data_IF_434012260505
#
_entry.id   IF_434012260505
#
_cell.length_a   1.000
_cell.length_b   1.000
_cell.length_c   1.000
_cell.angle_alpha   90.00
_cell.angle_beta   90.00
_cell.angle_gamma   90.00
#
_symmetry.space_group_name_H-M   'P 1'
#
loop_
_entity.id
_entity.type
_entity.pdbx_description
1 polymer ?
#
# COMPACT_ATOMS: atom_id res chain seq x y z
N UNK A 1 2.07 -12.42 -12.82
CA UNK A 1 1.49 -13.09 -11.59
C UNK A 1 1.49 -11.85 -10.57
N UNK A 2 0.22 -11.57 -9.71
CA UNK A 2 -0.30 -10.30 -9.15
C UNK A 2 0.91 -10.69 -7.80
N UNK A 3 1.59 -10.02 -6.96
CA UNK A 3 2.50 -10.55 -5.96
C UNK A 3 2.30 -9.87 -4.42
N UNK A 4 1.76 -10.69 -3.32
CA UNK A 4 1.73 -10.16 -1.98
C UNK A 4 2.49 -10.88 -1.22
N UNK A 5 4.01 -11.06 -1.03
CA UNK A 5 5.19 -11.76 -0.35
C UNK A 5 5.08 -12.03 0.84
N UNK A 6 4.77 -10.78 1.75
CA UNK A 6 4.97 -11.15 2.71
C UNK A 6 3.73 -10.01 3.64
N UNK A 7 3.56 -10.60 4.90
CA UNK A 7 2.76 -9.71 5.61
C UNK A 7 3.64 -9.64 6.80
N UNK A 8 3.32 -8.56 7.98
CA UNK A 8 3.72 -8.08 9.18
C UNK A 8 2.54 -7.99 10.06
N UNK A 9 2.43 -8.82 11.00
CA UNK A 9 1.36 -8.59 12.26
C UNK A 9 1.99 -8.37 13.61
N UNK A 10 1.40 -7.11 13.40
CA UNK A 10 1.55 -6.29 15.12
C UNK A 10 0.84 -6.98 15.80
N UNK A 11 1.31 -7.89 17.29
CA UNK A 11 0.40 -8.34 17.94
C UNK A 11 0.87 -7.94 19.60
N UNK A 12 -0.14 -7.58 20.32
CA UNK A 12 -0.61 -7.03 21.87
C UNK A 12 -0.76 -8.15 22.29
N UNK A 13 0.34 -8.39 22.97
CA UNK A 13 -0.55 -9.91 23.64
C UNK A 13 -1.40 -9.67 24.91
N UNK A 14 -1.67 -8.40 25.48
CA UNK A 14 -3.06 -8.18 26.06
C UNK A 14 -3.79 -7.85 25.46
N UNK A 15 -4.19 -7.85 23.91
CA UNK A 15 -5.70 -7.61 23.15
C UNK A 15 -6.24 -8.46 22.76
N UNK A 16 -7.25 -8.41 21.87
CA UNK A 16 -7.57 -9.42 21.10
C UNK A 16 -6.87 -9.74 19.73
N UNK A 17 -6.66 -10.61 19.25
CA UNK A 17 -5.83 -10.50 18.19
C UNK A 17 -5.97 -11.59 16.99
N UNK A 18 -6.91 -12.50 17.28
CA UNK A 18 -7.94 -13.24 16.31
C UNK A 18 -8.06 -13.20 15.28
N UNK A 19 -8.70 -11.30 14.88
CA UNK A 19 -9.10 -10.91 13.90
C UNK A 19 -8.29 -10.80 12.76
N UNK A 20 -7.37 -10.60 13.59
CA UNK A 20 -5.55 -10.11 12.46
C UNK A 20 -5.14 -11.28 12.12
N UNK A 21 -4.73 -12.43 13.08
CA UNK A 21 -4.46 -13.71 12.44
C UNK A 21 -4.91 -14.42 11.74
N UNK A 22 -6.35 -14.56 11.51
CA UNK A 22 -7.13 -15.25 10.95
C UNK A 22 -7.27 -14.10 9.42
N UNK A 23 -7.42 -12.78 9.45
CA UNK A 23 -7.39 -12.19 8.34
C UNK A 23 -5.70 -12.28 7.44
N UNK A 24 -4.82 -12.36 8.36
CA UNK A 24 -3.23 -12.55 7.80
C UNK A 24 -3.49 -14.16 6.94
N UNK A 25 -4.15 -15.32 8.22
CA UNK A 25 -4.02 -16.80 7.15
C UNK A 25 -4.97 -17.12 5.97
N UNK A 26 -5.93 -16.13 5.67
CA UNK A 26 -7.10 -16.06 4.99
C UNK A 26 -6.18 -15.16 3.39
N UNK A 27 -5.59 -14.15 3.76
CA UNK A 27 -4.69 -13.76 2.46
C UNK A 27 -3.70 -14.67 1.82
N UNK A 28 -2.47 -14.75 3.33
CA UNK A 28 -1.40 -15.54 2.61
C UNK A 28 -1.80 -16.98 2.09
N UNK A 29 -2.68 -17.38 2.35
CA UNK A 29 -3.36 -19.01 1.60
C UNK A 29 -3.78 -18.27 -0.04
N UNK A 30 -4.25 -17.06 -0.23
CA UNK A 30 -4.64 -17.00 -1.60
C UNK A 30 -3.30 -16.18 -2.54
N UNK A 31 -2.29 -15.71 -1.69
CA UNK A 31 -1.34 -15.19 -2.44
C UNK A 31 0.15 -16.13 -1.85
N UNK A 32 -0.08 -17.13 -1.15
CA UNK A 32 1.06 -18.12 -0.74
C UNK A 32 2.37 -17.02 -0.08
N UNK A 33 1.72 -16.18 0.81
CA UNK A 33 2.51 -15.01 1.38
C UNK A 33 2.87 -15.55 2.79
N UNK A 34 4.28 -15.10 3.08
CA UNK A 34 4.63 -15.37 4.08
C UNK A 34 3.90 -14.41 5.28
N UNK A 35 3.65 -15.17 6.81
CA UNK A 35 2.88 -14.28 7.55
C UNK A 35 4.41 -13.94 8.84
N UNK A 36 4.59 -12.80 8.98
CA UNK A 36 5.45 -12.52 10.14
C UNK A 36 4.96 -11.53 11.20
N UNK A 37 4.98 -12.25 12.56
CA UNK A 37 4.60 -11.69 14.35
C UNK A 37 5.71 -11.26 14.33
N UNK A 38 5.17 -10.06 15.06
CA UNK A 38 6.28 -8.56 15.90
C UNK A 38 5.14 -8.19 17.08
N UNK A 39 5.81 -8.27 17.97
CA UNK A 39 5.29 -7.64 19.33
C UNK A 39 6.79 -6.65 19.72
N UNK A 40 6.16 -5.71 20.25
CA UNK A 40 7.18 -4.57 20.58
C UNK A 40 6.56 -4.23 22.06
N UNK A 41 7.95 -4.69 23.11
CA UNK A 41 7.87 -4.40 24.67
C UNK A 41 7.97 -3.53 24.56
N UNK A 42 7.54 -2.33 25.68
CA UNK A 42 7.52 -1.10 26.11
C UNK A 42 8.60 -1.26 26.98
N UNK A 43 9.50 0.24 26.69
CA UNK A 43 10.99 0.73 27.53
C UNK A 43 10.29 1.03 28.75
N UNK A 44 11.27 -0.19 29.26
CA UNK A 44 11.13 0.40 31.26
C UNK A 44 11.55 1.35 31.82
N UNK A 45 10.72 2.49 32.32
CA UNK A 45 11.10 3.56 32.56
C UNK A 45 11.69 3.49 34.35
N UNK A 46 13.09 2.14 34.20
CA UNK A 46 14.14 2.68 35.21
C UNK A 46 12.95 1.99 36.31
N UNK A 47 14.11 0.74 36.72
CA UNK A 47 13.76 -0.15 37.95
C UNK A 47 13.15 -1.36 37.90
N UNK A 48 13.40 -1.80 36.72
CA UNK A 48 12.68 -3.14 36.78
C UNK A 48 13.98 -4.29 37.33
N UNK A 49 14.15 -5.24 38.17
CA UNK A 49 14.92 -6.48 38.13
C UNK A 49 14.71 -6.97 36.94
N UNK A 50 15.86 -6.99 36.81
CA UNK A 50 16.59 -8.22 35.65
C UNK A 50 15.54 -9.21 35.17
N UNK A 51 15.39 -9.81 36.35
CA UNK A 51 14.11 -11.15 36.64
C UNK A 51 13.18 -10.47 36.10
N UNK A 52 12.25 -9.38 36.54
CA UNK A 52 11.12 -9.21 35.14
C UNK A 52 11.06 -9.07 34.02
N UNK A 53 12.27 -8.23 33.71
CA UNK A 53 12.32 -8.16 32.10
C UNK A 53 12.69 -9.52 31.31
N UNK A 54 13.07 -10.21 32.21
CA UNK A 54 13.16 -11.66 31.54
C UNK A 54 12.17 -12.50 31.69
N UNK A 55 11.25 -12.27 33.12
CA UNK A 55 9.60 -13.24 32.96
C UNK A 55 9.29 -12.46 32.06
N UNK A 56 8.94 -10.91 31.48
CA UNK A 56 8.09 -10.51 30.33
C UNK A 56 8.74 -11.03 29.05
N UNK A 57 10.09 -10.72 28.84
CA UNK A 57 10.23 -11.27 27.31
C UNK A 57 10.00 -13.06 27.00
N UNK A 58 10.55 -14.13 28.27
CA UNK A 58 10.08 -15.34 28.58
C UNK A 58 8.50 -15.72 27.91
N UNK A 59 7.59 -14.52 29.03
CA UNK A 59 6.08 -14.79 28.39
C UNK A 59 5.92 -14.60 26.91
N UNK A 60 6.18 -13.61 26.41
CA UNK A 60 6.13 -12.66 25.01
C UNK A 60 6.12 -13.96 24.25
N UNK A 61 7.33 -14.27 24.20
CA UNK A 61 8.26 -15.54 23.45
C UNK A 61 7.21 -16.82 23.52
N UNK A 62 6.64 -17.41 24.96
CA UNK A 62 5.97 -18.58 24.39
C UNK A 62 4.67 -17.97 24.26
N UNK A 63 3.78 -17.09 24.21
CA UNK A 63 2.76 -16.62 23.74
C UNK A 63 2.97 -16.57 22.35
N UNK A 64 3.37 -15.71 22.01
CA UNK A 64 4.07 -15.75 20.33
C UNK A 64 4.31 -17.22 19.50
N UNK A 65 5.07 -17.87 20.32
CA UNK A 65 5.29 -18.96 20.03
C UNK A 65 4.06 -19.77 19.21
N UNK A 66 2.98 -19.90 20.22
CA UNK A 66 1.61 -20.59 20.35
C UNK A 66 0.93 -19.77 18.77
N UNK A 67 0.21 -18.62 18.79
CA UNK A 67 0.18 -17.94 16.65
C UNK A 67 1.24 -18.60 16.04
N UNK A 68 1.94 -18.68 16.60
CA UNK A 68 3.22 -19.39 15.07
C UNK A 68 3.06 -20.97 14.78
N UNK A 69 2.76 -21.59 16.06
CA UNK A 69 2.29 -23.21 15.70
C UNK A 69 1.03 -23.08 15.00
N UNK A 70 -0.04 -21.97 15.57
CA UNK A 70 -1.17 -22.07 14.45
C UNK A 70 -1.06 -21.72 13.22
N UNK A 71 -0.04 -20.76 12.84
CA UNK A 71 0.31 -20.19 11.59
C UNK A 71 0.72 -21.75 10.70
N UNK A 72 1.67 -22.32 11.65
CA UNK A 72 2.62 -23.92 10.65
C UNK A 72 0.93 -24.90 10.73
N UNK A 73 0.24 -25.00 11.16
CA UNK A 73 -0.70 -26.10 11.44
C UNK A 73 -1.66 -25.73 10.19
N UNK A 74 -2.19 -24.11 10.47
CA UNK A 74 -3.11 -23.96 9.17
C UNK A 74 -1.86 -23.90 7.52
N UNK A 75 -0.60 -24.44 7.83
CA UNK A 75 0.21 -24.33 6.68
C UNK A 75 0.52 -23.44 6.17
N UNK A 76 0.65 -22.14 6.72
CA UNK A 76 1.50 -20.76 6.56
C UNK A 76 2.33 -21.01 6.23
N UNK A 77 3.18 -20.24 5.69
CA UNK A 77 4.64 -20.03 5.61
C UNK A 77 5.07 -18.88 6.49
N UNK A 78 5.69 -19.24 7.69
CA UNK A 78 5.83 -18.40 8.61
C UNK A 78 7.48 -18.19 9.19
N UNK A 79 8.26 -17.65 10.02
CA UNK A 79 9.42 -17.67 10.76
C UNK A 79 9.38 -17.13 12.82
N UNK A 80 10.43 -17.43 12.90
CA UNK A 80 10.45 -17.25 13.79
C UNK A 80 9.79 -15.42 14.32
N UNK A 81 8.96 -15.69 15.65
CA UNK A 81 8.13 -14.54 16.44
C UNK A 81 9.65 -13.08 16.40
N UNK A 82 9.10 -12.04 16.12
CA UNK A 82 10.43 -10.81 15.98
C UNK A 82 9.89 -10.25 17.97
N UNK A 83 10.38 -10.05 18.26
CA UNK A 83 10.44 -9.12 19.60
C UNK A 83 11.31 -8.20 19.52
N UNK A 84 10.84 -6.90 20.20
CA UNK A 84 11.21 -5.77 19.91
C UNK A 84 11.09 -5.08 21.14
N UNK A 85 11.80 -4.09 21.55
CA UNK A 85 11.57 -3.74 22.83
C UNK A 85 12.00 -2.01 22.45
N UNK A 86 11.07 -1.13 23.10
CA UNK A 86 11.27 0.81 22.75
C UNK A 86 9.59 1.01 22.19
N UNK A 87 10.34 2.19 21.38
CA UNK A 87 8.43 2.49 20.73
C UNK A 87 8.30 2.05 19.81
N UNK A 88 6.53 1.35 19.96
CA UNK A 88 5.74 0.39 19.18
C UNK A 88 5.76 1.29 17.45
N UNK A 89 5.42 2.39 17.51
CA UNK A 89 5.41 2.13 15.98
C UNK A 89 6.37 2.61 15.10
N UNK A 90 7.69 2.90 15.95
CA UNK A 90 9.19 3.30 15.06
C UNK A 90 9.48 1.55 15.14
N UNK A 91 9.30 0.72 16.23
CA UNK A 91 10.22 -0.75 16.01
C UNK A 91 9.56 -1.02 14.33
N UNK A 92 7.74 -1.11 14.68
CA UNK A 92 6.97 -2.09 13.80
C UNK A 92 7.56 -1.49 12.06
N UNK A 93 7.57 -0.05 12.04
CA UNK A 93 7.72 0.50 10.46
C UNK A 93 9.44 -0.23 9.77
N UNK A 94 10.23 0.05 11.15
CA UNK A 94 11.49 -0.49 10.61
C UNK A 94 11.22 -1.37 10.37
N UNK A 95 11.28 -2.37 11.17
CA UNK A 95 10.86 -3.99 10.84
C UNK A 95 10.17 -4.21 9.85
N UNK A 96 9.22 -3.98 9.24
CA UNK A 96 8.36 -4.00 8.24
C UNK A 96 8.87 -3.63 6.99
N UNK A 97 10.03 -2.21 6.84
CA UNK A 97 11.07 -1.95 5.79
C UNK A 97 11.90 -2.98 5.77
N UNK A 98 12.57 -3.53 7.08
CA UNK A 98 14.07 -4.58 7.10
C UNK A 98 13.85 -5.73 6.35
N UNK A 99 12.23 -6.02 6.39
CA UNK A 99 11.95 -7.63 6.09
C UNK A 99 11.11 -7.25 4.83
N UNK A 100 10.77 -5.99 3.96
CA UNK A 100 10.40 -5.65 2.52
C UNK A 100 8.90 -6.43 2.44
N UNK A 101 7.94 -5.75 3.89
CA UNK A 101 6.73 -6.82 3.76
C UNK A 101 5.62 -5.49 3.05
N UNK A 102 4.93 -6.12 2.54
CA UNK A 102 4.13 -5.05 1.21
C UNK A 102 2.72 -4.97 2.36
N UNK A 103 2.21 -5.65 3.53
CA UNK A 103 0.77 -5.33 4.07
C UNK A 103 1.51 -5.43 5.50
N UNK A 104 1.21 -4.75 6.08
CA UNK A 104 0.62 -4.54 7.83
C UNK A 104 -0.69 -4.57 8.04
N UNK A 105 -0.71 -5.85 8.57
CA UNK A 105 -2.16 -6.31 9.45
C UNK A 105 -2.35 -5.25 10.57
N UNK A 106 -2.83 -4.47 10.89
CA UNK A 106 -3.19 -4.51 13.15
C UNK A 106 -4.58 -3.94 13.15
N UNK A 107 -4.69 -4.51 14.59
CA UNK A 107 -5.70 -4.49 15.43
C UNK A 107 -6.69 -3.08 15.17
N UNK A 108 -7.82 -2.43 15.17
CA UNK A 108 -8.24 -1.21 15.89
C UNK A 108 -8.36 -0.78 16.81
N UNK A 109 -7.38 -0.90 18.07
CA UNK A 109 -7.21 -1.18 19.12
C UNK A 109 -8.60 -1.48 20.40
N UNK A 110 -8.39 -0.79 21.70
CA UNK A 110 -9.34 -1.32 22.39
C UNK A 110 -10.31 0.27 22.66
N UNK A 111 -11.50 0.03 23.03
CA UNK A 111 -12.44 1.04 23.32
C UNK A 111 -11.80 1.79 24.45
N UNK A 112 -11.44 3.45 24.48
CA UNK A 112 -11.71 4.01 25.37
C UNK A 112 -12.50 4.67 25.98
N UNK A 113 -13.39 4.51 27.21
CA UNK A 113 -14.21 4.17 28.06
C UNK A 113 -15.00 5.61 27.42
N UNK A 114 -16.28 6.18 27.11
CA UNK A 114 -16.50 7.30 26.54
C UNK A 114 -16.77 7.99 25.29
N UNK A 115 -16.48 6.90 24.35
CA UNK A 115 -16.11 7.00 22.77
C UNK A 115 -17.02 6.09 22.05
N UNK A 116 -17.86 6.33 21.38
CA UNK A 116 -18.42 5.61 20.30
C UNK A 116 -17.59 5.18 19.64
N UNK A 117 -16.73 3.82 19.36
CA UNK A 117 -15.92 3.31 18.99
C UNK A 117 -15.15 4.06 17.75
N UNK A 118 -13.79 4.47 18.50
CA UNK A 118 -12.71 5.28 17.17
C UNK A 118 -11.79 4.86 17.74
N UNK A 119 -11.04 4.24 16.15
CA UNK A 119 -9.53 3.65 15.68
C UNK A 119 -8.87 3.98 17.16
N UNK A 120 -7.85 2.94 17.81
CA UNK A 120 -6.93 3.25 18.42
C UNK A 120 -5.83 4.12 17.75
N UNK A 121 -4.92 4.74 19.04
CA UNK A 121 -4.01 5.43 18.52
C UNK A 121 -2.95 4.72 18.18
N UNK A 122 -2.01 3.36 17.97
CA UNK A 122 -1.61 2.94 17.39
C UNK A 122 -1.58 2.22 16.03
N UNK A 123 -2.75 2.22 15.64
CA UNK A 123 -3.52 2.14 14.41
C UNK A 123 -3.58 3.25 13.84
N UNK A 124 -4.20 4.85 14.27
CA UNK A 124 -3.83 5.59 14.09
C UNK A 124 -2.48 6.16 13.17
N UNK A 125 -2.08 5.94 14.13
CA UNK A 125 -0.27 6.03 13.77
C UNK A 125 0.21 5.06 12.91
N UNK A 126 0.27 3.81 12.62
CA UNK A 126 0.48 3.20 11.54
C UNK A 126 0.01 3.58 10.44
N UNK A 127 -1.44 3.96 9.92
CA UNK A 127 -1.76 4.28 8.71
C UNK A 127 -1.25 5.51 8.59
N UNK A 128 -1.06 6.50 9.48
CA UNK A 128 -0.21 8.27 9.42
C UNK A 128 0.97 8.09 9.08
N UNK A 129 1.73 6.81 9.15
CA UNK A 129 3.10 7.19 9.50
C UNK A 129 4.18 5.83 8.47
N UNK A 130 3.08 4.97 7.96
CA UNK A 130 3.72 3.92 7.87
C UNK A 130 3.43 4.15 5.87
N UNK A 131 4.67 4.16 5.30
CA UNK A 131 5.01 3.65 4.06
C UNK A 131 4.40 3.14 2.63
N UNK A 132 4.27 1.81 3.97
CA UNK A 132 3.11 0.32 3.58
C UNK A 132 1.77 0.55 3.92
N UNK A 133 1.32 -0.10 2.64
CA UNK A 133 0.12 -0.18 2.85
C UNK A 133 -0.81 -0.93 4.49
N UNK A 134 -1.53 -0.52 5.17
CA UNK A 134 -2.10 -0.60 6.37
C UNK A 134 -3.48 -1.03 6.92
N UNK A 135 -3.67 -2.51 6.66
CA UNK A 135 -5.32 -3.12 7.00
C UNK A 135 -5.62 -3.28 8.58
N UNK A 136 -6.57 -2.46 8.54
CA UNK A 136 -7.22 -2.59 9.92
C UNK A 136 -8.03 -3.22 10.65
N UNK A 137 -7.91 -3.87 11.25
CA UNK A 137 -9.15 -5.22 12.03
C UNK A 137 -9.53 -5.19 13.02
N UNK A 138 -10.94 -4.83 12.95
CA UNK A 138 -11.61 -4.88 13.81
C UNK A 138 -12.20 -6.02 15.00
N UNK A 139 -11.56 -6.01 16.48
CA UNK A 139 -11.51 -7.06 17.12
C UNK A 139 -12.91 -8.11 16.91
N UNK A 140 -14.07 -7.64 16.58
CA UNK A 140 -15.16 -8.59 16.31
C UNK A 140 -15.80 -8.64 15.43
N UNK A 141 -14.52 -7.72 14.03
CA UNK A 141 -14.92 -7.83 12.57
C UNK A 141 -15.14 -8.83 12.12
N UNK A 142 -16.42 -8.85 10.46
CA UNK A 142 -16.17 -10.15 9.89
C UNK A 142 -14.44 -10.17 9.34
N UNK A 143 -14.48 -11.31 9.20
CA UNK A 143 -12.65 -11.39 8.54
C UNK A 143 -13.35 -11.97 7.05
N UNK A 144 -14.52 -11.60 6.82
CA UNK A 144 -14.95 -11.79 5.03
C UNK A 144 -14.66 -10.72 4.26
N UNK A 145 -13.99 -10.99 2.99
CA UNK A 145 -13.84 -10.38 1.83
C UNK A 145 -14.64 -10.81 1.04
N UNK A 146 -15.83 -10.53 0.79
CA UNK A 146 -16.65 -10.18 0.27
C UNK A 146 -17.39 -9.35 -0.48
N UNK A 147 -17.97 -8.06 -0.50
CA UNK A 147 -18.42 -7.08 -0.19
C UNK A 147 -17.62 -5.31 -0.30
N UNK A 148 -16.89 -5.17 -1.36
CA UNK A 148 -15.74 -4.08 -1.15
C UNK A 148 -15.92 -2.56 -1.39
N UNK A 149 -15.90 -1.78 -0.58
CA UNK A 149 -16.62 -0.51 -0.95
C UNK A 149 -14.79 0.21 -1.21
N UNK A 150 -14.58 0.69 -2.34
CA UNK A 150 -13.30 1.63 -2.95
C UNK A 150 -14.41 2.97 -3.53
N UNK A 151 -14.01 4.13 -2.41
CA UNK A 151 -13.87 5.08 -2.50
C UNK A 151 -12.69 6.10 -3.42
N UNK A 152 -13.82 6.99 -4.74
CA UNK A 152 -11.85 7.71 -5.55
C UNK A 152 -12.38 8.99 -5.45
N UNK A 153 -11.39 9.30 -5.43
CA UNK A 153 -10.83 11.03 -5.22
C UNK A 153 -10.26 11.25 -6.65
N UNK A 154 -9.58 10.07 -7.64
CA UNK A 154 -8.78 10.47 -8.64
C UNK A 154 -7.39 10.95 -8.53
N UNK A 155 -6.79 11.09 -6.91
CA UNK A 155 -5.65 11.04 -6.80
C UNK A 155 -4.71 9.97 -6.80
N UNK A 156 -3.57 10.06 -6.97
CA UNK A 156 -2.44 8.51 -7.49
C UNK A 156 -2.34 7.99 -5.61
N UNK A 157 -2.93 7.94 -4.25
CA UNK A 157 -3.28 7.04 -3.43
C UNK A 157 -4.91 6.30 -3.81
N UNK A 158 -5.89 7.12 -4.66
CA UNK A 158 -7.06 6.93 -4.43
C UNK A 158 -6.50 5.98 -5.94
N UNK A 159 -5.79 5.79 -6.93
CA UNK A 159 -5.44 4.95 -7.55
C UNK A 159 -4.89 3.47 -7.23
N UNK A 160 -4.13 3.71 -6.62
CA UNK A 160 -3.75 2.11 -5.58
C UNK A 160 -4.66 1.60 -5.19
N UNK A 161 -5.36 2.46 -4.37
CA UNK A 161 -7.09 1.88 -3.84
C UNK A 161 -7.32 0.89 -4.68
N UNK A 162 -8.02 1.80 -5.54
CA UNK A 162 -8.60 1.03 -6.85
C UNK A 162 -8.12 -0.36 -6.98
N UNK A 163 -6.53 -0.25 -7.18
CA UNK A 163 -5.83 -1.47 -8.19
C UNK A 163 -6.29 -2.23 -7.06
N UNK A 164 -5.56 -2.26 -5.82
CA UNK A 164 -5.97 -3.36 -4.36
C UNK A 164 -7.13 -3.90 -4.99
N UNK A 165 -7.93 -2.53 -4.54
CA UNK A 165 -9.69 -3.38 -4.69
C UNK A 165 -10.06 -4.27 -5.56
N UNK A 166 -9.81 -4.00 -7.10
CA UNK A 166 -9.57 -4.84 -8.28
C UNK A 166 -9.19 -6.16 -8.12
N UNK A 167 -8.20 -6.28 -7.40
CA UNK A 167 -6.82 -7.98 -7.02
C UNK A 167 -7.75 -8.66 -5.52
N UNK A 168 -8.23 -7.75 -5.31
CA UNK A 168 -8.99 -8.62 -3.75
C UNK A 168 -10.43 -8.88 -4.22
N UNK A 169 -10.96 -8.25 -4.95
CA UNK A 169 -12.12 -8.38 -5.95
C UNK A 169 -12.48 -9.66 -6.35
N UNK A 170 -11.29 -9.78 -7.68
CA UNK A 170 -11.06 -10.95 -8.38
C UNK A 170 -10.49 -11.91 -7.80
N UNK A 171 -9.66 -12.04 -6.57
CA UNK A 171 -8.84 -13.14 -6.02
C UNK A 171 -9.60 -13.96 -4.93
N UNK A 172 -10.44 -13.02 -4.27
CA UNK A 172 -11.94 -13.20 -3.51
C UNK A 172 -13.14 -13.44 -3.89
N UNK A 173 -13.52 -13.44 -5.33
CA UNK A 173 -14.69 -13.01 -6.21
C UNK A 173 -15.48 -12.56 -4.98
N UNK A 174 -15.34 -11.23 -4.94
CA UNK A 174 -16.20 -10.33 -3.62
C UNK A 174 -16.49 -9.21 -5.02
N UNK A 175 -17.96 -8.74 -4.30
CA UNK A 175 -18.56 -7.53 -5.85
C UNK A 175 -17.74 -6.05 -4.79
N UNK A 176 -17.36 -5.79 -5.97
CA UNK A 176 -16.43 -4.26 -5.59
C UNK A 176 -17.61 -3.04 -6.15
N UNK A 177 -17.45 -2.38 -5.07
CA UNK A 177 -18.52 -0.50 -5.70
C UNK A 177 -17.24 0.05 -5.72
N UNK A 178 -17.03 1.43 -7.11
CA UNK A 178 -16.61 2.17 -6.83
C UNK A 178 -17.40 3.07 -6.44
N UNK A 179 -16.99 4.03 -5.46
CA UNK A 179 -18.28 5.22 -4.73
C UNK A 179 -17.19 6.35 -4.95
N UNK A 180 -18.14 7.63 -6.28
CA UNK A 180 -17.51 8.67 -6.40
C UNK A 180 -18.61 9.58 -5.43
N UNK A 181 -17.90 10.91 -5.10
CA UNK A 181 -18.95 11.66 -4.30
C UNK A 181 -18.56 12.98 -4.27
N UNK A 182 -19.55 13.99 -4.71
CA UNK A 182 -19.53 15.39 -4.90
C UNK A 182 -20.00 15.95 -3.76
N UNK A 183 -19.95 17.21 -3.19
CA UNK A 183 -20.48 17.90 -2.05
C UNK A 183 -21.74 19.05 -2.61
N UNK A 184 -23.00 19.29 -2.13
CA UNK A 184 -23.48 19.98 -2.63
C UNK A 184 -23.40 20.92 -2.93
N UNK A 185 -23.44 21.78 -3.93
CA UNK A 185 -23.84 23.50 -3.31
C UNK A 185 -24.88 23.72 -2.12
N UNK A 186 -24.37 24.61 -1.32
CA UNK A 186 -25.52 24.75 -0.49
C UNK A 186 -25.61 25.67 -0.46
N UNK A 187 -26.72 26.44 -0.05
CA UNK A 187 -27.31 28.17 0.24
C UNK A 187 -26.47 28.43 1.43
N UNK A 188 -25.76 30.22 1.23
CA UNK A 188 -25.41 31.06 1.99
C UNK A 188 -25.60 32.19 1.52
N UNK A 189 -26.63 32.33 0.87
CA UNK A 189 -26.88 33.35 0.42
C UNK A 189 -28.30 33.72 -0.21
N UNK A 190 -28.96 34.57 0.12
CA UNK A 190 -30.06 34.97 0.06
C UNK A 190 -30.79 35.71 -1.61
N UNK A 191 -29.89 35.32 -2.79
CA UNK A 191 -29.51 36.16 -4.09
C UNK A 191 -30.04 34.72 -4.84
N UNK A 192 -29.72 33.23 -4.41
CA UNK A 192 -30.05 32.18 -5.42
C UNK A 192 -31.18 31.45 -4.48
N UNK A 193 -32.14 31.10 -5.95
CA UNK A 193 -33.55 30.21 -5.68
C UNK A 193 -33.09 28.40 -6.05
N UNK A 194 -33.87 28.16 -5.23
CA UNK A 194 -34.03 26.59 -5.03
C UNK A 194 -33.22 26.04 -6.28
N UNK A 195 -33.91 26.08 -7.24
CA UNK A 195 -33.73 25.85 -8.78
C UNK A 195 -32.97 25.77 -9.15
N UNK A 196 -31.55 27.08 -8.78
CA UNK A 196 -30.47 27.24 -9.25
C UNK A 196 -29.51 26.23 -8.67
N UNK A 197 -29.44 25.85 -7.66
CA UNK A 197 -28.84 24.43 -6.72
C UNK A 197 -29.38 23.63 -7.31
N UNK A 198 -30.04 23.14 -7.57
CA UNK A 198 -30.93 21.34 -8.15
C UNK A 198 -29.80 21.42 -9.75
N UNK A 199 -29.72 22.93 -10.85
CA UNK A 199 -29.56 23.03 -12.15
C UNK A 199 -27.83 22.87 -11.42
N UNK A 200 -27.30 23.60 -10.82
CA UNK A 200 -25.62 23.53 -10.47
C UNK A 200 -25.33 22.15 -10.14
N UNK A 201 -25.78 21.28 -9.14
CA UNK A 201 -25.93 20.18 -8.43
C UNK A 201 -25.70 19.02 -9.39
N UNK A 202 -26.90 19.16 -10.55
CA UNK A 202 -26.78 18.33 -11.80
C UNK A 202 -26.15 18.44 -12.74
N UNK A 203 -25.37 19.86 -12.65
CA UNK A 203 -23.87 19.79 -13.88
C UNK A 203 -22.60 19.26 -13.24
N UNK A 204 -22.39 19.31 -11.50
CA UNK A 204 -21.52 18.98 -11.06
C UNK A 204 -21.64 17.10 -10.87
N UNK A 205 -22.82 16.53 -11.27
CA UNK A 205 -23.11 15.31 -11.44
C UNK A 205 -22.42 14.74 -12.26
N UNK A 206 -22.91 15.38 -13.86
CA UNK A 206 -22.24 15.16 -14.88
C UNK A 206 -20.84 15.28 -15.31
N UNK A 207 -20.42 15.94 -14.23
CA UNK A 207 -19.33 16.37 -14.16
C UNK A 207 -18.07 15.08 -13.36
N UNK A 208 -19.05 14.48 -12.33
CA UNK A 208 -18.20 13.63 -11.43
C UNK A 208 -18.54 12.13 -12.52
N UNK A 209 -19.60 12.08 -13.39
CA UNK A 209 -19.78 10.77 -14.18
C UNK A 209 -18.63 11.17 -15.46
N UNK A 210 -18.47 12.37 -15.53
CA UNK A 210 -17.45 12.49 -17.28
C UNK A 210 -16.20 11.94 -16.23
N UNK A 211 -15.70 12.44 -15.37
CA UNK A 211 -13.96 12.07 -14.31
C UNK A 211 -14.19 10.77 -14.44
N UNK A 212 -15.69 9.69 -13.68
CA UNK A 212 -15.34 9.25 -12.77
C UNK A 212 -14.94 7.97 -14.53
N UNK A 213 -15.57 8.59 -15.61
CA UNK A 213 -15.38 7.44 -16.79
C UNK A 213 -13.69 7.61 -17.48
N UNK A 214 -13.60 8.76 -17.35
CA UNK A 214 -12.36 9.13 -17.34
C UNK A 214 -11.06 8.10 -16.72
N UNK A 215 -11.22 8.38 -15.82
CA UNK A 215 -10.24 7.46 -14.43
C UNK A 215 -10.29 6.25 -14.35
N UNK A 216 -11.64 5.41 -14.54
CA UNK A 216 -11.95 3.90 -15.02
C UNK A 216 -11.12 3.79 -15.89
N UNK A 217 -10.87 4.37 -17.01
CA UNK A 217 -10.17 3.97 -18.26
C UNK A 217 -9.10 2.79 -18.32
N UNK A 218 -8.11 3.61 -17.03
CA UNK A 218 -6.48 3.15 -16.76
C UNK A 218 -6.92 1.49 -15.74
N UNK A 219 -8.24 1.46 -16.08
CA UNK A 219 -7.99 -0.24 -14.93
C UNK A 219 -8.78 -1.46 -15.67
N UNK A 220 -8.40 -2.51 -15.72
CA UNK A 220 -8.96 -4.02 -15.88
C UNK A 220 -9.49 -4.07 -14.84
N UNK A 221 -11.10 -3.97 -15.12
CA UNK A 221 -12.27 -4.81 -14.68
C UNK A 221 -12.72 -6.63 -14.77
N UNK A 222 -11.80 -6.74 -15.67
CA UNK A 222 -12.06 -7.96 -16.25
C UNK A 222 -12.11 -9.79 -14.74
N UNK A 223 -13.18 -10.00 -15.18
CA UNK A 223 -13.37 -11.49 -14.12
C UNK A 223 -13.71 -10.67 -12.64
N UNK A 224 -13.98 -9.57 -12.56
CA UNK A 224 -14.38 -8.58 -10.89
C UNK A 224 -16.17 -8.66 -11.65
N UNK A 225 -16.96 -8.77 -10.49
CA UNK A 225 -18.35 -7.75 -10.60
C UNK A 225 -18.12 -6.98 -9.44
N UNK A 226 -18.71 -5.64 -10.28
CA UNK A 226 -18.44 -4.12 -9.75
C UNK A 226 -19.50 -3.74 -10.56
N UNK A 227 -19.61 -2.84 -9.39
CA UNK A 227 -20.58 -1.54 -9.79
C UNK A 227 -20.14 0.15 -9.54
N UNK A 228 -20.14 0.72 -10.12
CA UNK A 228 -19.92 2.32 -9.98
C UNK A 228 -21.36 3.10 -9.35
N UNK A 229 -21.14 3.36 -8.04
CA UNK A 229 -22.07 4.79 -7.67
C UNK A 229 -21.67 6.27 -7.41
N UNK A 230 -22.35 7.00 -7.82
CA UNK A 230 -22.13 8.17 -7.79
C UNK A 230 -23.17 9.06 -6.70
N UNK A 231 -22.62 9.72 -6.01
CA UNK A 231 -23.77 10.10 -4.81
C UNK A 231 -23.52 11.85 -4.72
N UNK A 232 -23.80 12.59 -3.93
CA UNK A 232 -23.81 14.36 -3.90
C UNK A 232 -24.55 14.07 -2.34
N UNK A 233 -23.44 14.38 -1.83
CA UNK A 233 -23.39 14.54 -0.19
C UNK A 233 -22.00 15.09 0.73
N UNK A 234 -21.95 14.66 2.31
CA UNK A 234 -20.59 15.02 2.68
C UNK A 234 -20.24 13.84 2.06
N UNK A 235 -18.71 13.71 1.74
CA UNK A 235 -18.23 12.73 1.18
C UNK A 235 -17.26 11.51 2.70
N UNK A 236 -17.10 11.86 3.55
CA UNK A 236 -17.18 11.15 4.94
C UNK A 236 -18.71 10.45 5.44
N UNK A 237 -19.72 10.87 5.67
CA UNK A 237 -20.62 10.78 6.33
C UNK A 237 -21.26 9.90 5.21
N UNK A 238 -21.31 9.74 3.44
CA UNK A 238 -21.64 9.31 2.60
C UNK A 238 -20.88 7.88 2.15
N UNK A 239 -19.72 7.64 2.57
CA UNK A 239 -18.79 6.38 2.64
C UNK A 239 -19.34 5.93 4.00
N UNK A 240 -19.86 6.27 4.68
CA UNK A 240 -19.64 5.68 6.44
C UNK A 240 -21.53 5.08 6.43
N UNK A 241 -21.80 5.87 5.66
CA UNK A 241 -23.49 5.20 5.15
C UNK A 241 -23.50 4.23 4.39
N UNK A 242 -22.75 3.90 3.14
CA UNK A 242 -22.62 3.32 2.06
C UNK A 242 -22.23 2.15 2.58
N UNK A 243 -21.15 1.76 3.78
CA UNK A 243 -20.33 0.94 4.36
C UNK A 243 -21.77 0.38 5.50
N UNK A 244 -22.73 0.89 6.23
CA UNK A 244 -23.82 0.80 6.32
C UNK A 244 -24.52 0.33 6.21
N UNK A 245 -25.61 0.86 5.01
CA UNK A 245 -26.51 0.34 3.93
C UNK A 245 -26.67 -0.95 3.73
N UNK A 246 -24.83 -1.14 2.51
CA UNK A 246 -24.92 -2.18 1.87
C UNK A 246 -23.97 -3.32 2.45
N UNK A 247 -23.85 -3.43 3.92
CA UNK A 247 -23.07 -4.20 4.48
C UNK A 247 -21.47 -4.46 4.55
N UNK A 248 -20.79 -2.97 3.35
CA UNK A 248 -19.89 -4.10 2.96
C UNK A 248 -18.72 -4.33 4.13
N UNK A 249 -18.03 -4.67 3.63
CA UNK A 249 -17.07 -5.77 4.75
C UNK A 249 -15.47 -5.52 4.75
N UNK A 250 -15.39 -4.88 3.75
CA UNK A 250 -13.68 -4.21 3.65
C UNK A 250 -13.75 -2.88 2.72
N UNK A 251 -13.39 -1.76 3.45
CA UNK A 251 -13.46 -0.24 2.88
C UNK A 251 -12.00 -0.10 2.51
N UNK A 252 -11.49 0.04 1.15
CA UNK A 252 -10.27 0.48 0.65
C UNK A 252 -10.27 1.71 0.02
N UNK A 253 -9.14 2.36 0.71
CA UNK A 253 -9.23 4.16 -0.24
C UNK A 253 -7.94 4.55 0.69
N UNK A 254 -7.43 6.04 -0.19
CA UNK A 254 -6.39 6.62 -0.25
C UNK A 254 -6.04 6.79 1.29
N UNK A 255 -5.04 7.69 1.67
CA UNK A 255 -4.76 7.76 2.91
C UNK A 255 -4.89 9.26 2.88
N UNK A 256 -4.52 10.18 1.80
CA UNK A 256 -4.66 11.65 1.38
C UNK A 256 -5.49 11.68 -0.53
N UNK A 257 -5.76 12.55 -0.01
CA UNK A 257 -6.44 13.15 -1.65
C UNK A 257 -5.86 14.26 -2.40
N UNK A 258 -6.48 14.70 -2.74
CA UNK A 258 -6.00 15.68 -4.44
C UNK A 258 -5.01 16.92 -3.94
N UNK A 259 -5.73 17.15 -2.14
CA UNK A 259 -5.04 18.55 -1.71
C UNK A 259 -3.21 18.59 -1.02
N UNK A 260 -3.46 17.08 -1.19
CA UNK A 260 -1.81 16.74 -1.33
C UNK A 260 -1.07 17.47 0.16
N UNK A 261 -1.21 18.04 0.78
CA UNK A 261 -0.76 18.63 1.80
C UNK A 261 0.52 17.66 2.76
N UNK A 262 1.84 18.46 2.03
CA UNK A 262 3.27 17.64 2.74
C UNK A 262 3.33 16.32 3.64
N UNK A 263 3.53 14.89 3.39
CA UNK A 263 4.63 14.51 4.23
C UNK A 263 4.12 13.47 5.38
N UNK A 264 3.38 13.82 5.97
CA UNK A 264 3.14 13.32 7.32
C UNK A 264 1.27 13.18 7.78
N UNK A 265 0.74 14.20 7.17
CA UNK A 265 -1.06 14.42 7.57
C UNK A 265 -1.51 13.13 6.76
N UNK A 266 -2.52 12.06 7.21
CA UNK A 266 -3.86 11.76 7.00
C UNK A 266 -4.95 12.41 6.50
N UNK A 267 -5.27 12.72 5.59
CA UNK A 267 -6.58 13.32 4.81
C UNK A 267 -7.62 13.46 5.87
N UNK A 268 -8.38 15.03 5.67
CA UNK A 268 -9.36 14.70 6.79
C UNK A 268 -10.60 13.93 6.51
N UNK A 269 -10.91 13.38 5.53
CA UNK A 269 -11.92 12.86 4.74
C UNK A 269 -11.91 11.21 5.25
N UNK A 270 -10.26 10.77 5.47
CA UNK A 270 -9.68 9.52 5.53
C UNK A 270 -10.12 9.41 7.66
N UNK A 271 -10.01 10.28 7.67
CA UNK A 271 -9.34 10.15 9.42
C UNK A 271 -11.08 10.50 10.40
N UNK A 272 -11.97 11.15 9.32
CA UNK A 272 -12.94 11.12 9.93
C UNK A 272 -13.82 9.69 9.63
N UNK A 273 -13.71 8.99 8.44
CA UNK A 273 -14.27 7.74 8.06
C UNK A 273 -13.78 6.46 8.97
N UNK A 274 -12.50 6.52 9.31
CA UNK A 274 -11.70 5.52 9.64
C UNK A 274 -12.17 5.62 11.68
N UNK A 275 -12.78 6.89 11.66
CA UNK A 275 -13.22 7.07 13.17
C UNK A 275 -14.47 6.32 13.41
N UNK A 276 -15.27 5.87 12.65
CA UNK A 276 -16.83 5.29 12.50
C UNK A 276 -17.03 3.97 11.55
N UNK A 277 -16.05 3.48 11.22
CA UNK A 277 -15.86 2.23 10.10
C UNK A 277 -16.38 0.99 10.95
N UNK A 278 -18.06 0.26 10.93
CA UNK A 278 -17.83 -1.21 11.39
C UNK A 278 -17.34 -2.05 10.50
N UNK A 279 -16.20 -2.14 10.10
CA UNK A 279 -15.83 -3.02 9.22
C UNK A 279 -14.17 -2.86 9.05
N UNK A 280 -13.78 -3.89 8.16
CA UNK A 280 -12.28 -3.99 8.46
C UNK A 280 -11.63 -2.46 7.01
N UNK A 281 -10.57 -2.20 7.14
CA UNK A 281 -10.38 -1.27 5.92
C UNK A 281 -8.72 -1.21 5.82
N UNK A 282 -8.42 -1.15 4.76
CA UNK A 282 -7.20 -0.42 3.99
C UNK A 282 -7.04 0.64 3.39
N UNK A 283 -5.86 1.06 4.35
CA UNK A 283 -5.67 2.42 3.76
C UNK A 283 -4.09 2.18 2.83
N UNK A 284 -4.12 3.16 1.68
CA UNK A 284 -3.28 2.76 0.73
C UNK A 284 -2.13 4.63 0.26
N UNK A 285 -0.84 5.08 0.30
CA UNK A 285 -0.58 5.34 0.03
C UNK A 285 -0.04 5.65 -1.40
N UNK A 286 1.10 5.90 -2.10
CA UNK A 286 1.90 5.66 -3.17
C UNK A 286 2.10 3.96 -3.46
N UNK A 287 2.24 3.29 -2.61
CA UNK A 287 2.21 2.23 -2.33
C UNK A 287 1.22 1.22 -2.44
N UNK A 288 1.26 0.41 -3.75
CA UNK A 288 0.06 -0.42 -3.75
C UNK A 288 0.22 -1.65 -2.29
N UNK A 289 -0.70 -2.33 -2.21
CA UNK A 289 -0.37 -3.87 -1.23
C UNK A 289 -0.11 -5.12 -2.27
N UNK A 290 -0.52 -5.28 -3.70
CA UNK A 290 -0.30 -5.68 -4.80
C UNK A 290 0.13 -5.36 -5.57
N UNK A 291 1.39 -5.77 -6.21
CA UNK A 291 2.10 -5.67 -7.64
C UNK A 291 2.04 -6.52 -8.33
N UNK A 292 2.18 -6.27 -9.65
CA UNK A 292 2.60 -7.01 -11.14
C UNK A 292 4.11 -7.48 -10.76
N UNK A 293 5.07 -8.85 -10.50
CA UNK A 293 6.15 -8.44 -10.18
C UNK A 293 6.71 -7.75 -11.91
N UNK A 294 6.46 -7.59 -12.58
CA UNK A 294 7.01 -6.82 -13.73
C UNK A 294 6.71 -5.05 -13.51
N UNK A 295 5.77 -4.81 -12.64
CA UNK A 295 5.92 -3.23 -12.04
C UNK A 295 6.42 -2.86 -11.56
N UNK A 296 6.83 -3.75 -10.63
CA UNK A 296 7.22 -3.56 -9.20
C UNK A 296 9.25 -3.18 -9.86
N UNK A 297 9.63 -4.24 -11.04
CA UNK A 297 10.84 -4.00 -11.21
C UNK A 297 11.01 -2.84 -11.76
N UNK A 298 9.95 -2.45 -12.59
CA UNK A 298 10.00 -1.10 -13.68
C UNK A 298 10.60 0.06 -12.32
N UNK A 299 9.11 0.11 -11.63
CA UNK A 299 9.00 1.27 -10.36
C UNK A 299 9.97 0.92 -9.64
N UNK A 300 11.06 0.26 -9.07
CA UNK A 300 12.20 0.33 -8.39
C UNK A 300 13.08 0.44 -9.36
N UNK A 301 13.48 0.20 -10.30
CA UNK A 301 14.57 0.33 -11.32
C UNK A 301 14.51 2.12 -12.04
N UNK A 302 12.97 2.58 -12.05
CA UNK A 302 12.45 3.75 -12.16
C UNK A 302 13.40 4.62 -10.90
N UNK A 303 12.87 4.35 -9.71
CA UNK A 303 13.25 5.52 -8.47
C UNK A 303 14.36 5.35 -8.20
N UNK A 304 15.23 4.11 -8.49
CA UNK A 304 16.75 4.04 -8.30
C UNK A 304 17.36 4.95 -9.64
N UNK A 305 17.11 4.58 -10.24
CA UNK A 305 17.60 5.60 -11.61
C UNK A 305 17.26 7.18 -11.35
N UNK A 306 16.53 7.53 -11.03
CA UNK A 306 15.93 9.22 -10.62
C UNK A 306 16.91 9.28 -10.04
N UNK A 307 17.16 8.50 -8.43
CA UNK A 307 18.32 9.07 -7.49
C UNK A 307 19.14 9.50 -7.91
N UNK A 308 19.80 8.06 -8.69
CA UNK A 308 21.27 8.22 -9.20
C UNK A 308 21.24 9.17 -9.89
N UNK A 309 20.92 9.71 -10.90
CA UNK A 309 20.66 10.94 -11.77
C UNK A 309 21.10 12.00 -11.03
N UNK A 310 20.39 12.72 -9.91
CA UNK A 310 20.09 13.58 -8.86
C UNK A 310 21.49 13.22 -7.97
N UNK A 311 22.33 12.40 -7.92
CA UNK A 311 23.24 12.45 -7.57
C UNK A 311 24.63 12.45 -8.36
N UNK A 312 24.55 12.05 -9.51
CA UNK A 312 25.14 12.76 -10.91
C UNK A 312 25.17 14.26 -10.67
N UNK A 313 24.06 14.80 -10.76
CA UNK A 313 24.36 16.40 -10.80
C UNK A 313 25.19 17.01 -9.50
N UNK A 314 24.51 16.72 -8.50
CA UNK A 314 25.13 16.78 -7.61
C UNK A 314 27.05 16.55 -7.22
N UNK A 315 27.47 15.76 -8.06
CA UNK A 315 28.53 15.51 -8.38
C UNK A 315 29.18 14.92 -7.00
N UNK A 316 28.15 13.60 -6.45
CA UNK A 316 27.61 12.99 -5.56
C UNK A 316 28.35 11.34 -6.01
N UNK A 317 29.14 11.47 -6.84
CA UNK A 317 29.54 10.48 -8.17
C UNK A 317 29.42 8.70 -7.25
N UNK A 318 29.79 8.67 -6.06
CA UNK A 318 29.82 7.04 -5.32
C UNK A 318 28.57 6.74 -4.42
N UNK A 319 27.60 7.59 -4.51
CA UNK A 319 25.71 7.61 -4.29
C UNK A 319 25.27 7.44 -5.62
N UNK A 320 25.63 8.06 -6.40
CA UNK A 320 25.48 7.96 -8.12
C UNK A 320 25.66 6.33 -8.65
N UNK A 321 26.78 6.13 -8.32
CA UNK A 321 27.19 4.55 -8.91
C UNK A 321 26.34 3.81 -7.77
N UNK A 322 26.26 3.87 -6.64
CA UNK A 322 25.49 3.19 -6.04
C UNK A 322 24.11 2.86 -6.18
N UNK A 323 22.97 4.00 -6.59
CA UNK A 323 21.87 3.65 -6.98
C UNK A 323 21.79 2.87 -8.18
N UNK A 324 22.70 3.49 -9.07
CA UNK A 324 22.71 3.24 -10.77
C UNK A 324 23.27 1.08 -10.37
N UNK A 325 23.98 1.09 -10.02
CA UNK A 325 23.83 -0.21 -9.51
C UNK A 325 22.73 -1.21 -8.73
N UNK A 326 22.03 -0.31 -8.10
CA UNK A 326 20.35 -1.23 -7.26
C UNK A 326 19.71 -1.27 -8.95
N UNK A 327 19.82 -0.54 -9.61
CA UNK A 327 19.33 -0.98 -11.07
C UNK A 327 19.53 -1.88 -12.05
N UNK A 328 20.67 -2.14 -11.81
CA UNK A 328 21.40 -3.27 -12.62
C UNK A 328 21.08 -4.33 -11.64
N UNK A 329 20.64 -4.66 -10.38
CA UNK A 329 20.33 -5.54 -9.44
C UNK A 329 18.91 -6.40 -9.79
N UNK A 330 18.26 -4.97 -10.37
CA UNK A 330 16.81 -5.05 -10.57
C UNK A 330 16.75 -6.04 -11.73
N UNK A 331 17.30 -5.30 -13.02
CA UNK A 331 17.30 -5.64 -14.08
C UNK A 331 18.83 -5.69 -15.03
N UNK A 332 19.87 -6.15 -15.23
CA UNK A 332 21.09 -6.20 -15.56
C UNK A 332 21.44 -5.81 -16.91
N UNK A 333 20.55 -5.99 -17.75
CA UNK A 333 20.27 -5.40 -19.39
C UNK A 333 19.84 -3.89 -18.72
N UNK A 334 19.49 -2.92 -17.95
CA UNK A 334 18.94 -1.95 -18.09
C UNK A 334 19.92 -0.49 -18.17
N UNK A 335 20.07 -0.63 -19.29
CA UNK A 335 20.70 0.40 -20.78
C UNK A 335 20.78 1.97 -20.13
N UNK A 336 19.75 2.36 -19.85
CA UNK A 336 20.23 3.84 -19.17
C UNK A 336 20.69 4.07 -17.94
N UNK A 337 20.78 2.91 -16.74
CA UNK A 337 21.65 2.56 -15.76
C UNK A 337 23.28 2.19 -16.16
N UNK A 338 23.28 1.25 -17.31
CA UNK A 338 24.54 0.63 -17.96
C UNK A 338 24.73 2.50 -18.67
N UNK A 339 24.54 3.02 -19.19
CA UNK A 339 24.92 4.38 -19.71
C UNK A 339 25.52 5.70 -18.70
N UNK A 340 24.79 5.60 -18.01
CA UNK A 340 24.89 6.44 -16.59
C UNK A 340 26.03 5.62 -15.67
N UNK A 341 26.37 4.58 -15.61
CA UNK A 341 27.96 4.48 -14.74
C UNK A 341 28.92 4.36 -15.73
N UNK A 342 29.03 4.26 -16.99
CA UNK A 342 29.93 4.39 -17.55
C UNK A 342 30.63 6.55 -17.17
N UNK A 343 29.73 6.99 -17.71
CA UNK A 343 29.75 8.88 -17.46
C UNK A 343 30.21 8.89 -16.08
N UNK A 344 29.21 8.64 -14.95
CA UNK A 344 29.73 8.86 -13.58
C UNK A 344 31.11 8.15 -13.15
N UNK A 345 31.66 7.12 -14.26
CA UNK A 345 32.62 6.20 -13.49
C UNK A 345 34.51 6.97 -14.36
N UNK A 346 33.67 7.56 -15.09
CA UNK A 346 34.63 8.18 -16.19
C UNK A 346 34.96 9.66 -15.57
N UNK A 347 33.93 10.33 -14.65
CA UNK A 347 33.92 11.62 -14.13
C UNK A 347 34.75 11.66 -12.45
N UNK A 348 34.75 10.51 -12.29
CA UNK A 348 34.90 9.55 -10.90
C UNK A 348 36.69 9.50 -10.80
N UNK A 349 37.59 9.56 -12.35
CA UNK A 349 39.08 8.76 -12.73
C UNK A 349 38.93 7.01 -12.75
N UNK A 350 37.89 6.93 -12.55
CA UNK A 350 38.01 5.00 -12.90
C UNK A 350 38.35 4.51 -13.91
N UNK A 351 39.11 5.13 -15.18
CA UNK A 351 38.79 4.84 -16.57
C UNK A 351 38.19 3.56 -17.28
N UNK A 352 38.78 2.46 -16.37
CA UNK A 352 38.40 1.19 -16.66
C UNK A 352 37.57 0.41 -16.57
N UNK A 353 36.56 0.98 -15.53
CA UNK A 353 35.34 0.49 -15.13
C UNK A 353 34.37 1.30 -16.43
N UNK A 354 34.41 2.83 -16.47
CA UNK A 354 33.74 3.41 -17.92
C UNK A 354 34.22 2.60 -19.24
N UNK A 355 35.12 2.38 -19.52
CA UNK A 355 35.24 1.00 -20.67
C UNK A 355 34.58 0.50 -20.46
N UNK A 356 34.36 -0.31 -19.52
CA UNK A 356 34.14 -1.69 -19.44
C UNK A 356 32.39 -1.21 -19.35
N UNK A 357 31.92 -0.62 -18.72
CA UNK A 357 30.40 0.09 -19.08
C UNK A 357 30.21 0.62 -20.29
N UNK A 358 30.54 1.23 -20.63
CA UNK A 358 30.61 2.33 -22.09
C UNK A 358 30.31 0.83 -23.65
N UNK A 359 31.23 0.02 -23.27
CA UNK A 359 31.12 -1.41 -24.28
C UNK A 359 29.65 -2.49 -24.08
N UNK A 360 29.71 -2.47 -22.66
CA UNK A 360 28.57 -3.33 -22.61
C UNK A 360 27.01 -2.80 -23.09
N UNK A 361 27.50 -1.14 -23.09
CA UNK A 361 26.28 -0.54 -23.10
C UNK A 361 25.53 -0.66 -24.69
N UNK A 362 26.85 -0.63 -25.44
CA UNK A 362 26.90 -0.65 -26.63
C UNK A 362 26.71 -1.84 -27.36
N UNK A 363 27.34 -3.38 -26.53
CA UNK A 363 27.24 -4.62 -27.20
C UNK A 363 25.30 -5.17 -27.04
N UNK A 364 24.95 -4.83 -25.81
CA UNK A 364 23.38 -4.33 -25.58
C UNK A 364 22.58 -4.11 -26.46
N UNK A 365 22.71 -2.51 -27.13
CA UNK A 365 21.85 -2.57 -28.09
C UNK A 365 22.09 -2.84 -29.44
N UNK A 366 23.50 -3.04 -29.46
CA UNK A 366 23.50 -4.26 -31.05
C UNK A 366 23.14 -5.34 -31.30
N UNK A 367 22.50 -5.91 -30.08
CA UNK A 367 22.04 -7.42 -29.86
C UNK A 367 19.97 -7.26 -30.01
N UNK A 368 19.87 -5.72 -29.38
CA UNK A 368 18.15 -5.49 -29.31
C UNK A 368 18.29 -5.04 -30.45
N UNK A 369 18.88 -4.50 -31.81
CA UNK A 369 19.12 -4.08 -32.89
C UNK A 369 19.05 -5.11 -33.44
N UNK A 370 19.91 -6.27 -33.36
CA UNK A 370 19.59 -7.20 -34.48
C UNK A 370 18.65 -8.09 -34.10
N UNK A 371 17.82 -8.72 -32.85
CA UNK A 371 16.46 -9.07 -32.89
C UNK A 371 15.38 -8.17 -33.06
N UNK A 372 15.03 -6.87 -33.11
CA UNK A 372 14.18 -5.96 -33.92
C UNK A 372 14.30 -6.22 -35.48
N UNK A 373 15.86 -5.91 -36.45
CA UNK A 373 15.70 -6.36 -37.51
C UNK A 373 15.59 -8.12 -38.18
N UNK A 374 15.38 -8.79 -37.38
CA UNK A 374 15.14 -10.53 -36.92
C UNK A 374 13.52 -10.39 -37.32
N UNK A 375 13.07 -9.74 -36.57
CA UNK A 375 11.37 -9.89 -35.72
C UNK A 375 11.12 -9.44 -37.16
N UNK A 376 11.10 -8.25 -37.95
CA UNK A 376 10.79 -7.37 -38.77
C UNK A 376 11.39 -8.14 -40.09
N UNK A 377 12.02 -9.49 -40.48
CA UNK A 377 12.44 -10.17 -41.07
C UNK A 377 11.33 -11.03 -41.28
N UNK A 378 11.43 -11.89 -39.80
CA UNK A 378 10.30 -12.84 -39.82
C UNK A 378 8.80 -12.31 -39.90
N UNK A 379 8.56 -11.55 -40.29
CA UNK A 379 7.31 -10.58 -40.18
C UNK A 379 6.85 -10.34 -41.61
N UNK A 380 8.21 -9.73 -42.40
CA UNK A 380 7.71 -9.62 -43.66
C UNK A 380 7.99 -10.60 -44.71
N UNK A 381 9.01 -11.98 -44.06
CA UNK A 381 8.44 -13.27 -44.71
C UNK A 381 7.22 -14.56 -44.52
N UNK A 382 6.34 -13.53 -43.62
CA UNK A 382 5.21 -14.47 -43.53
C UNK A 382 3.62 -14.02 -43.87
N UNK A 383 4.26 -12.88 -44.84
CA UNK A 383 3.05 -12.70 -46.05
C UNK A 383 3.27 -13.46 -47.01
#
# INVERSE_FOLDING_TARGET
MKQLDRILVPIDINDQYDAQINTAIKIARVYSSEVIIIHVLPEEAGVGSIKVHKALLDNATEFLNKINETLIEERIITKDPIIKQGKLIDNILKEASAQDVNLIIAGSGRKIQGHRHKLGDSAEKLMRYSPIPVWVVPPKGKTKISNILCPVDYSEPSKSALKNAISLAQDFKASLRVLGVVEPVLSFSPRYQLEDFEEENTIRMRYLEKEMKKFLKDFDFSGVDYEIDLQIGSVPLTIVDMVKKHKHDLLIMGTTGRSGLKRVLMGSVTSKVTRELPCSFITTKSKSLIYSKFDNDVMEIETHFKKGMKMAEQRRHKDAIREFKLCLRINDMYIPAIHKLSEVYHQNGEEAKAKYYHKLAKELLTRLWDEDIEKEIREHYRS
#
